data_IF_858784880462
#
_entry.id   IF_858784880462
#
_cell.length_a   1.000
_cell.length_b   1.000
_cell.length_c   1.000
_cell.angle_alpha   90.00
_cell.angle_beta   90.00
_cell.angle_gamma   90.00
#
_symmetry.space_group_name_H-M   'P 1'
#
loop_
_entity.id
_entity.type
_entity.pdbx_description
1 polymer ?
#
# COMPACT_ATOMS: atom_id res chain seq x y z
N UNK A 1 9.02 12.21 0.80
CA UNK A 1 7.91 11.76 0.96
C UNK A 1 7.16 11.52 -0.39
N UNK A 2 6.73 9.89 -0.56
CA UNK A 2 6.13 9.92 -1.83
C UNK A 2 4.60 9.60 -1.10
N UNK A 3 3.75 10.01 -1.98
CA UNK A 3 2.01 9.61 -1.26
C UNK A 3 1.63 8.77 -2.31
N UNK A 4 0.97 7.50 -1.58
CA UNK A 4 0.14 6.65 -2.04
C UNK A 4 -0.33 6.74 -3.18
N UNK A 5 -0.65 6.19 -4.31
CA UNK A 5 -1.86 6.33 -5.35
C UNK A 5 -2.89 5.39 -5.63
N UNK A 6 -3.99 5.25 -5.96
CA UNK A 6 -5.01 5.08 -5.81
C UNK A 6 -5.54 5.45 -7.28
N UNK A 7 -5.67 3.86 -8.09
CA UNK A 7 -6.51 3.80 -9.70
C UNK A 7 -8.17 3.38 -9.42
N UNK A 8 -8.75 4.49 -9.78
CA UNK A 8 -10.30 3.62 -9.65
C UNK A 8 -10.89 3.55 -10.53
N UNK A 9 -11.33 1.98 -11.28
CA UNK A 9 -11.99 2.00 -12.35
C UNK A 9 -13.38 2.82 -12.38
N UNK A 10 -13.93 3.53 -13.51
CA UNK A 10 -15.05 5.22 -13.20
C UNK A 10 -16.01 4.12 -13.01
N UNK A 11 -17.05 4.58 -12.63
CA UNK A 11 -18.75 4.92 -11.76
C UNK A 11 -18.83 3.56 -10.29
N UNK A 12 -18.94 4.46 -9.13
CA UNK A 12 -19.30 4.06 -8.45
C UNK A 12 -18.30 3.28 -7.13
N UNK A 13 -19.03 3.50 -6.02
CA UNK A 13 -19.29 5.30 -4.95
C UNK A 13 -18.56 6.26 -4.57
N UNK A 14 -18.55 7.17 -4.31
CA UNK A 14 -17.26 8.09 -3.76
C UNK A 14 -16.63 7.34 -2.90
N UNK A 15 -14.72 7.55 -3.64
CA UNK A 15 -13.67 7.58 -2.74
C UNK A 15 -13.35 8.16 -2.97
N UNK A 16 -13.06 9.61 -1.75
CA UNK A 16 -12.13 10.61 -1.61
C UNK A 16 -10.94 10.64 -1.60
N UNK A 17 -10.13 10.20 -2.62
CA UNK A 17 -8.83 10.59 -1.99
C UNK A 17 -7.46 11.57 -1.84
N UNK A 18 -7.14 11.28 -0.80
CA UNK A 18 -6.24 12.58 -0.14
C UNK A 18 -5.06 12.57 -0.25
N UNK A 19 -4.05 13.22 -1.05
CA UNK A 19 -2.92 13.66 -1.16
C UNK A 19 -2.36 15.20 -0.70
N UNK A 20 -1.07 15.45 -0.16
CA UNK A 20 -0.89 16.81 -0.24
C UNK A 20 -0.20 17.33 -1.61
N UNK A 21 -0.54 18.90 -1.30
CA UNK A 21 -0.61 19.33 -2.94
C UNK A 21 1.03 20.25 -2.99
N UNK A 22 1.19 19.47 -3.85
CA UNK A 22 2.32 20.70 -4.47
C UNK A 22 2.37 20.61 -5.93
N UNK A 23 2.36 22.07 -6.80
CA UNK A 23 2.14 22.60 -7.57
C UNK A 23 3.39 22.09 -8.77
N UNK A 24 3.02 21.72 -9.92
CA UNK A 24 3.29 22.05 -11.41
C UNK A 24 3.26 21.49 -12.93
N UNK A 25 2.49 22.03 -13.08
CA UNK A 25 2.56 21.48 -14.60
C UNK A 25 1.85 20.45 -15.59
N UNK A 26 0.57 20.73 -16.33
CA UNK A 26 0.40 20.71 -17.60
C UNK A 26 -0.58 19.44 -18.09
N UNK A 27 -2.16 19.81 -18.07
CA UNK A 27 -2.82 18.79 -19.10
C UNK A 27 -3.41 17.45 -18.34
N UNK A 28 -4.83 17.80 -17.69
CA UNK A 28 -6.35 17.10 -18.16
C UNK A 28 -6.89 17.32 -16.61
N UNK A 29 -7.88 17.90 -16.99
CA UNK A 29 -9.40 18.26 -15.66
C UNK A 29 -9.12 17.21 -14.93
N UNK A 30 -8.24 17.57 -13.76
CA UNK A 30 -8.21 16.29 -12.11
C UNK A 30 -8.68 18.01 -11.62
N UNK A 31 -9.85 17.57 -10.92
CA UNK A 31 -10.11 18.74 -9.69
C UNK A 31 -9.46 18.73 -8.52
N UNK A 32 -8.40 19.19 -8.67
CA UNK A 32 -7.39 19.18 -6.80
C UNK A 32 -7.97 19.86 -6.04
N UNK A 33 -8.71 19.29 -5.07
CA UNK A 33 -9.99 19.88 -4.17
C UNK A 33 -8.62 20.31 -3.10
N UNK A 34 -8.46 20.95 -2.56
CA UNK A 34 -7.71 21.14 -1.38
C UNK A 34 -8.16 20.78 0.11
N UNK A 35 -6.90 20.36 0.77
CA UNK A 35 -7.33 18.82 1.88
C UNK A 35 -7.95 19.98 3.06
N UNK A 36 -8.77 21.43 2.64
CA UNK A 36 -9.41 21.79 3.39
C UNK A 36 -10.76 21.76 3.02
N UNK A 37 -11.42 21.23 1.86
CA UNK A 37 -12.52 21.83 1.38
C UNK A 37 -13.17 20.15 1.11
N UNK A 38 -12.89 19.46 1.03
CA UNK A 38 -13.22 18.06 1.24
C UNK A 38 -14.52 17.84 2.30
N UNK A 39 -15.68 18.38 2.61
CA UNK A 39 -16.78 17.79 2.94
C UNK A 39 -16.71 16.23 3.07
N UNK A 40 -16.66 14.88 3.97
CA UNK A 40 -16.96 14.14 4.09
C UNK A 40 -18.50 13.40 3.62
N UNK A 41 -18.77 12.80 2.37
CA UNK A 41 -19.98 12.34 2.21
C UNK A 41 -20.47 11.91 3.45
N UNK A 42 -21.45 12.45 4.16
CA UNK A 42 -22.47 11.91 5.27
C UNK A 42 -22.52 10.26 5.10
N UNK A 43 -22.36 9.68 4.52
CA UNK A 43 -22.71 8.00 3.92
C UNK A 43 -21.33 7.00 3.67
N UNK A 44 -20.36 8.02 2.76
CA UNK A 44 -18.89 7.48 2.38
C UNK A 44 -18.14 6.96 3.56
N UNK A 45 -17.09 6.15 2.68
CA UNK A 45 -16.26 5.30 3.79
C UNK A 45 -14.62 5.97 3.69
N UNK A 46 -14.09 6.82 4.51
CA UNK A 46 -12.81 7.80 3.90
C UNK A 46 -11.83 7.00 4.08
N UNK A 47 -10.56 6.66 3.10
CA UNK A 47 -9.57 5.98 3.23
C UNK A 47 -8.33 6.57 2.82
N UNK A 48 -7.77 6.22 3.84
CA UNK A 48 -6.20 7.54 3.79
C UNK A 48 -5.18 6.74 3.32
N UNK A 49 -4.08 6.69 1.90
CA UNK A 49 -3.54 6.28 1.64
C UNK A 49 -2.00 6.25 1.63
N UNK A 50 -1.48 6.19 2.19
CA UNK A 50 -0.03 6.36 2.20
C UNK A 50 1.24 5.08 1.86
N UNK A 51 2.37 5.57 1.43
CA UNK A 51 3.44 4.27 0.81
C UNK A 51 4.77 4.99 1.37
N UNK A 52 5.81 4.43 1.55
CA UNK A 52 7.32 4.80 1.15
C UNK A 52 7.46 5.90 2.02
N UNK A 53 7.01 5.24 3.37
CA UNK A 53 7.50 6.50 4.51
C UNK A 53 8.92 6.34 4.60
N UNK A 54 9.43 4.90 4.42
CA UNK A 54 11.30 5.29 4.65
C UNK A 54 11.36 5.66 6.13
N UNK A 55 10.83 5.52 7.27
CA UNK A 55 10.92 5.89 8.98
C UNK A 55 10.08 7.04 8.59
N UNK A 56 9.86 7.60 7.38
CA UNK A 56 9.10 9.56 7.76
C UNK A 56 7.55 8.75 8.71
N UNK A 57 7.35 9.86 9.28
CA UNK A 57 6.08 10.17 10.50
C UNK A 57 5.50 11.35 9.90
N UNK A 58 4.95 11.36 8.59
CA UNK A 58 4.57 12.79 7.89
C UNK A 58 2.84 12.87 8.86
N UNK A 59 2.59 14.17 8.84
CA UNK A 59 1.04 14.21 9.63
C UNK A 59 0.18 13.86 8.48
N UNK A 60 -0.94 13.07 8.79
CA UNK A 60 -2.06 12.31 8.67
C UNK A 60 -3.02 13.53 8.66
N UNK A 61 -4.12 13.23 7.71
CA UNK A 61 -5.43 13.77 7.53
C UNK A 61 -6.80 12.97 8.53
N UNK A 62 -7.43 12.94 9.10
CA UNK A 62 -8.41 11.79 9.29
C UNK A 62 -8.93 11.31 8.48
N UNK A 63 -9.35 9.95 8.89
CA UNK A 63 -10.23 9.09 7.57
C UNK A 63 -10.35 7.95 8.78
N UNK A 64 -11.47 7.30 8.22
CA UNK A 64 -11.71 5.82 8.91
C UNK A 64 -10.93 5.04 8.81
N UNK A 65 -9.92 4.79 7.65
CA UNK A 65 -8.80 3.71 7.23
C UNK A 65 -8.13 4.25 6.23
N UNK A 66 -6.76 3.51 7.33
CA UNK A 66 -5.47 4.24 7.25
C UNK A 66 -4.94 2.88 6.56
N UNK A 67 -4.44 3.17 4.94
CA UNK A 67 -3.61 1.92 4.48
C UNK A 67 -2.09 2.63 4.02
N UNK A 68 -1.26 1.64 4.27
CA UNK A 68 0.18 1.80 3.83
C UNK A 68 0.49 0.48 3.12
N UNK A 69 1.30 0.90 2.06
CA UNK A 69 1.20 0.39 0.89
C UNK A 69 2.40 -0.45 0.81
N UNK A 70 3.54 -0.52 1.78
CA UNK A 70 4.66 -1.18 2.25
C UNK A 70 5.73 0.07 1.86
N UNK A 71 6.92 -0.36 2.08
CA UNK A 71 8.50 0.55 2.28
C UNK A 71 7.95 1.48 3.71
N UNK A 72 7.71 0.61 4.84
CA UNK A 72 7.83 1.44 6.20
C UNK A 72 9.03 1.39 6.70
N UNK A 73 9.98 1.07 6.42
CA UNK A 73 11.86 1.16 6.95
C UNK A 73 12.42 1.74 5.65
N UNK A 74 13.78 2.33 6.20
CA UNK A 74 14.79 1.94 5.11
C UNK A 74 15.54 1.07 4.94
N UNK A 75 15.34 0.32 6.40
CA UNK A 75 16.96 -0.94 6.07
C UNK A 75 15.84 -1.80 6.47
N UNK A 76 14.75 -1.99 7.22
CA UNK A 76 14.01 -2.82 7.74
C UNK A 76 14.27 -3.93 8.77
N UNK A 77 14.97 -3.17 9.77
CA UNK A 77 15.51 -3.43 11.62
C UNK A 77 14.05 -3.64 12.13
N UNK A 78 14.20 -3.86 13.21
CA UNK A 78 12.86 -4.67 13.87
C UNK A 78 12.58 -3.20 14.35
N UNK A 79 13.72 -2.19 15.31
CA UNK A 79 13.54 -1.13 15.62
C UNK A 79 13.18 -0.26 14.90
N UNK A 80 13.53 -0.10 13.55
CA UNK A 80 12.56 1.01 12.52
C UNK A 80 10.93 0.53 12.17
N UNK A 81 11.02 -1.03 12.09
CA UNK A 81 9.67 -1.58 11.84
C UNK A 81 8.98 -1.22 12.94
N UNK A 82 9.25 -1.69 14.02
CA UNK A 82 8.58 -0.89 15.35
C UNK A 82 7.95 0.26 15.38
N UNK A 83 9.12 1.44 15.60
CA UNK A 83 8.93 2.66 15.22
C UNK A 83 7.68 3.07 14.15
N UNK A 84 8.26 2.65 13.17
CA UNK A 84 6.76 2.55 12.13
C UNK A 84 5.40 2.03 12.62
N UNK A 85 5.48 1.29 13.07
CA UNK A 85 4.17 0.59 13.72
C UNK A 85 3.37 1.52 15.22
N UNK A 86 4.42 1.64 15.85
CA UNK A 86 3.97 3.12 17.24
C UNK A 86 3.18 3.86 16.88
N UNK A 87 3.73 4.90 15.57
CA UNK A 87 3.80 5.61 15.18
C UNK A 87 2.37 5.59 14.47
N UNK A 88 1.96 4.33 13.60
CA UNK A 88 0.72 4.14 13.41
C UNK A 88 -0.48 3.67 14.34
N UNK A 89 -0.24 2.80 15.15
CA UNK A 89 -1.08 2.81 16.65
C UNK A 89 -1.43 4.38 17.10
N UNK A 90 -0.61 5.60 17.18
CA UNK A 90 -1.24 6.73 17.50
C UNK A 90 -2.05 7.54 16.79
N UNK A 91 -2.38 6.96 14.96
CA UNK A 91 -3.01 7.54 14.73
C UNK A 91 -4.33 7.70 15.17
N UNK A 92 -5.62 8.68 14.39
CA UNK A 92 -6.33 8.56 15.11
C UNK A 92 -7.71 7.59 14.39
N UNK A 93 -6.82 6.65 13.25
CA UNK A 93 -7.71 5.69 12.03
C UNK A 93 -8.68 4.93 13.26
N UNK A 94 -9.68 4.53 12.78
CA UNK A 94 -10.52 3.28 13.35
C UNK A 94 -9.75 2.18 13.01
N UNK A 95 -9.44 2.07 12.00
CA UNK A 95 -8.38 1.06 10.94
C UNK A 95 -7.68 1.00 10.58
N UNK A 96 -6.75 0.17 10.52
CA UNK A 96 -5.26 0.13 9.96
C UNK A 96 -4.67 -0.66 9.48
N UNK A 97 -4.53 -0.73 7.85
CA UNK A 97 -3.90 -1.88 6.90
C UNK A 97 -2.51 -1.79 6.18
N UNK A 98 -1.82 -2.68 6.67
CA UNK A 98 -0.49 -2.43 6.18
C UNK A 98 0.24 -3.86 5.41
N UNK A 99 0.43 -2.81 4.23
CA UNK A 99 1.65 -4.24 3.84
C UNK A 99 3.17 -3.88 4.02
N UNK A 100 3.73 -5.18 3.55
CA UNK A 100 5.29 -4.71 3.63
C UNK A 100 5.74 -4.24 2.12
N UNK A 101 7.19 -3.64 2.00
CA UNK A 101 7.25 -3.50 0.91
C UNK A 101 9.38 -4.25 0.70
N UNK A 102 9.62 -3.69 -0.37
CA UNK A 102 11.36 -4.11 -0.48
C UNK A 102 12.04 -4.00 0.38
N UNK A 103 12.06 -2.94 1.36
CA UNK A 103 12.75 -2.11 2.17
C UNK A 103 12.48 -2.87 3.69
N UNK A 104 11.32 -3.46 3.88
CA UNK A 104 11.00 -3.92 5.28
C UNK A 104 11.54 -5.71 5.49
N UNK A 105 13.14 -5.72 5.66
CA UNK A 105 13.42 -7.07 5.28
C UNK A 105 12.85 -8.10 6.32
N UNK A 106 13.14 -7.36 7.80
CA UNK A 106 12.40 -8.57 9.03
C UNK A 106 11.11 -9.26 8.31
N UNK A 107 10.41 -8.75 7.42
CA UNK A 107 8.96 -8.85 7.37
C UNK A 107 9.31 -10.35 6.50
N UNK A 108 9.63 -10.31 5.93
CA UNK A 108 10.20 -11.70 4.75
C UNK A 108 10.91 -12.61 5.21
N UNK A 109 9.85 -13.59 5.76
CA UNK A 109 10.53 -14.57 6.07
C UNK A 109 11.73 -15.88 5.05
N UNK A 110 11.68 -15.61 4.37
CA UNK A 110 12.31 -16.32 3.49
C UNK A 110 13.36 -15.36 2.79
N UNK A 111 13.97 -14.01 3.12
CA UNK A 111 15.15 -13.20 2.78
C UNK A 111 15.98 -13.54 3.84
N UNK A 112 17.07 -14.68 3.36
CA UNK A 112 18.17 -14.88 3.99
C UNK A 112 19.35 -13.85 4.24
N UNK A 113 19.43 -13.53 5.32
CA UNK A 113 20.83 -12.14 5.76
C UNK A 113 22.03 -12.57 5.23
N UNK A 114 23.15 -11.68 4.80
CA UNK A 114 24.04 -12.24 4.80
C UNK A 114 24.48 -11.79 6.52
N UNK A 115 25.47 -12.46 7.34
CA UNK A 115 25.49 -11.90 8.55
C UNK A 115 26.38 -10.70 8.61
N UNK A 116 27.45 -10.26 7.91
CA UNK A 116 28.13 -9.38 7.99
C UNK A 116 27.56 -7.99 7.16
N UNK A 117 26.44 -8.03 6.77
CA UNK A 117 25.68 -6.67 5.90
C UNK A 117 25.31 -5.70 7.06
N UNK A 118 24.24 -6.52 7.85
CA UNK A 118 23.83 -5.72 9.06
C UNK A 118 23.60 -6.17 10.53
N UNK A 119 24.36 -6.06 11.65
CA UNK A 119 24.61 -6.82 13.03
C UNK A 119 23.31 -6.97 13.61
N UNK A 120 21.92 -6.88 13.19
CA UNK A 120 21.14 -6.80 14.05
C UNK A 120 19.59 -8.07 13.74
N UNK A 121 19.96 -8.90 12.16
CA UNK A 121 18.81 -9.16 11.37
C UNK A 121 18.31 -10.85 12.41
N UNK A 122 18.52 -11.03 13.54
CA UNK A 122 18.47 -12.04 14.03
C UNK A 122 16.47 -11.85 14.24
N UNK A 123 16.18 -11.11 14.84
CA UNK A 123 14.72 -10.39 14.58
C UNK A 123 13.58 -11.28 13.22
N UNK A 124 12.63 -11.67 12.92
CA UNK A 124 11.51 -11.45 11.95
C UNK A 124 10.45 -11.19 12.38
N UNK A 125 9.74 -10.96 11.56
CA UNK A 125 8.22 -10.41 11.54
C UNK A 125 7.28 -10.48 13.05
N UNK A 126 7.54 -12.28 13.48
CA UNK A 126 6.81 -12.64 14.40
C UNK A 126 7.65 -11.56 16.02
N UNK A 127 8.70 -10.88 15.85
CA UNK A 127 8.87 -10.05 16.41
C UNK A 127 8.43 -9.01 17.12
N UNK A 128 7.60 -8.63 16.46
CA UNK A 128 6.75 -7.02 15.97
C UNK A 128 5.65 -7.03 16.82
N UNK A 129 5.55 -5.83 17.56
CA UNK A 129 4.49 -5.62 18.51
C UNK A 129 3.35 -5.00 17.62
N UNK A 130 2.30 -5.60 16.43
CA UNK A 130 1.61 -4.92 15.99
C UNK A 130 0.38 -3.85 16.18
N UNK A 131 -0.19 -3.91 17.94
CA UNK A 131 -0.82 -3.28 18.30
C UNK A 131 -2.37 -3.78 17.35
N UNK A 132 -3.20 -2.76 17.15
CA UNK A 132 -4.25 -2.16 16.56
C UNK A 132 -4.00 -2.62 14.81
N UNK A 133 -2.99 -2.58 14.27
CA UNK A 133 -2.34 -2.56 13.02
C UNK A 133 -2.80 -4.07 12.29
N UNK A 134 -3.44 -4.07 10.99
CA UNK A 134 -3.46 -5.20 10.72
C UNK A 134 -2.56 -5.24 9.56
N UNK A 135 -1.53 -6.39 9.45
CA UNK A 135 -0.68 -6.77 8.78
C UNK A 135 -1.22 -7.91 7.40
N UNK A 136 -0.91 -7.45 6.36
CA UNK A 136 -1.68 -8.48 5.36
C UNK A 136 -0.26 -9.07 4.47
N UNK A 137 -0.39 -10.30 4.12
CA UNK A 137 0.84 -10.70 3.23
C UNK A 137 0.55 -12.07 2.24
N UNK A 138 -0.31 -11.34 1.40
CA UNK A 138 -0.85 -12.48 0.65
C UNK A 138 -2.32 -13.06 0.82
N UNK A 139 -3.19 -12.24 2.00
CA UNK A 139 -4.14 -12.23 3.04
C UNK A 139 -5.51 -11.14 2.60
N UNK A 140 -6.00 -11.71 3.09
CA UNK A 140 -7.13 -10.45 3.48
C UNK A 140 -7.68 -10.52 4.25
N UNK A 141 -8.28 -9.01 4.86
CA UNK A 141 -9.31 -8.67 5.77
C UNK A 141 -10.19 -8.20 5.84
N UNK A 142 -11.53 -8.35 6.20
CA UNK A 142 -12.83 -7.87 5.96
C UNK A 142 -13.00 -6.65 7.01
N UNK A 143 -13.46 -5.44 6.63
CA UNK A 143 -13.38 -4.61 7.40
C UNK A 143 -14.80 -4.02 7.88
N UNK A 144 -15.17 -3.79 8.76
CA UNK A 144 -16.47 -2.87 9.11
C UNK A 144 -16.34 -1.89 9.31
N UNK A 145 -16.74 -1.06 8.37
CA UNK A 145 -16.68 0.61 8.83
C UNK A 145 -17.73 0.79 9.06
N UNK A 146 -18.02 2.27 9.25
CA UNK A 146 -18.93 3.39 9.34
C UNK A 146 -20.52 2.85 8.67
N UNK A 147 -21.69 3.05 9.45
CA UNK A 147 -22.90 2.61 8.20
C UNK A 147 -23.13 0.75 8.04
N UNK A 148 -22.50 0.26 8.78
CA UNK A 148 -22.67 -1.08 8.90
C UNK A 148 -21.81 -1.79 7.40
N UNK A 149 -21.05 -0.96 6.75
CA UNK A 149 -20.54 -1.27 5.22
C UNK A 149 -19.19 -1.94 5.48
N UNK A 150 -19.14 -3.48 4.97
CA UNK A 150 -18.29 -4.11 5.15
C UNK A 150 -17.47 -4.30 3.72
N UNK A 151 -16.14 -3.93 3.77
CA UNK A 151 -15.09 -3.88 2.66
C UNK A 151 -14.04 -5.03 2.98
N UNK A 152 -14.14 -5.69 2.01
CA UNK A 152 -12.88 -6.74 1.99
C UNK A 152 -11.42 -6.03 1.55
N UNK A 153 -10.35 -6.20 1.84
CA UNK A 153 -9.04 -5.97 1.20
C UNK A 153 -8.13 -7.15 1.28
N UNK A 154 -7.52 -6.74 0.12
CA UNK A 154 -6.65 -8.00 -0.01
C UNK A 154 -5.19 -7.39 -0.17
N UNK A 155 -4.15 -7.70 0.02
CA UNK A 155 -2.79 -7.08 0.07
C UNK A 155 -1.68 -8.07 0.12
N UNK A 156 -0.53 -7.57 -0.99
CA UNK A 156 0.38 -8.54 -1.25
C UNK A 156 1.59 -7.32 -1.39
N UNK A 157 2.63 -7.79 -0.29
CA UNK A 157 4.23 -7.50 -0.36
C UNK A 157 5.02 -6.94 -2.03
N UNK A 158 4.84 -8.45 -2.60
CA UNK A 158 5.43 -8.81 -3.19
C UNK A 158 6.15 -7.56 -4.59
N UNK A 159 7.63 -7.09 -5.35
CA UNK A 159 8.20 -6.11 -5.75
C UNK A 159 8.60 -7.38 -6.89
N UNK A 160 8.82 -6.56 -8.06
CA UNK A 160 9.70 -6.74 -8.95
C UNK A 160 11.48 -6.46 -8.56
N UNK A 161 11.97 -7.51 -9.03
CA UNK A 161 13.35 -7.60 -8.51
C UNK A 161 14.06 -6.54 -8.83
N UNK A 162 15.00 -5.66 -7.87
CA UNK A 162 15.69 -4.67 -8.21
C UNK A 162 16.89 -5.13 -7.16
N UNK A 163 18.08 -5.58 -7.28
CA UNK A 163 19.16 -5.57 -6.32
C UNK A 163 18.46 -6.61 -5.13
N UNK A 164 18.94 -7.13 -3.71
CA UNK A 164 18.66 -7.80 -3.20
C UNK A 164 18.09 -7.91 -2.28
N UNK A 165 16.58 -7.27 -2.08
CA UNK A 165 16.04 -6.72 -1.29
C UNK A 165 14.53 -7.66 -0.57
N UNK A 166 13.96 -7.40 0.16
CA UNK A 166 12.55 -8.44 0.39
C UNK A 166 11.67 -8.57 -0.57
N UNK A 167 11.14 -9.73 -0.49
CA UNK A 167 9.72 -9.92 -1.01
C UNK A 167 10.28 -9.73 -2.64
N UNK A 168 10.98 -9.87 -3.08
CA UNK A 168 11.67 -9.87 -4.58
C UNK A 168 11.54 -10.85 -5.65
N UNK A 169 10.79 -10.74 -6.53
CA UNK A 169 10.42 -12.30 -7.50
C UNK A 169 11.07 -11.43 -9.41
N UNK A 170 11.20 -12.38 -9.61
CA UNK A 170 12.13 -11.93 -10.85
C UNK A 170 10.75 -11.57 -12.12
N UNK A 171 11.09 -10.15 -12.84
CA UNK A 171 10.06 -9.93 -13.46
C UNK A 171 9.67 -10.81 -14.56
N UNK A 172 10.44 -11.59 -15.18
CA UNK A 172 9.83 -12.96 -15.78
C UNK A 172 8.61 -13.93 -15.09
N UNK A 173 8.43 -14.22 -14.00
CA UNK A 173 7.83 -14.84 -12.99
C UNK A 173 6.21 -14.09 -12.86
N UNK A 174 5.38 -14.96 -13.14
CA UNK A 174 4.14 -14.56 -12.85
C UNK A 174 3.75 -15.47 -11.29
N UNK A 175 3.59 -14.72 -10.11
CA UNK A 175 3.68 -15.20 -8.92
C UNK A 175 1.96 -15.11 -8.61
N UNK A 176 1.06 -14.18 -9.83
CA UNK A 176 -0.46 -14.09 -9.41
C UNK A 176 -1.32 -15.58 -9.60
N UNK A 177 -0.15 -16.87 -10.37
CA UNK A 177 -0.67 -18.15 -10.61
C UNK A 177 -1.26 -18.88 -9.21
N UNK A 178 0.23 -18.33 -8.27
CA UNK A 178 0.11 -19.06 -7.23
C UNK A 178 -0.50 -17.93 -5.75
N UNK A 179 -0.41 -16.66 -5.68
CA UNK A 179 -0.95 -15.40 -5.21
C UNK A 179 -2.17 -15.03 -6.03
N UNK A 180 -3.24 -15.67 -6.21
CA UNK A 180 -4.44 -14.88 -7.18
C UNK A 180 -4.97 -14.41 -6.07
N UNK A 181 -5.32 -12.77 -6.74
CA UNK A 181 -6.33 -11.86 -6.12
C UNK A 181 -7.50 -12.52 -5.93
N UNK A 182 -8.29 -12.87 -4.43
CA UNK A 182 -9.97 -13.07 -4.42
C UNK A 182 -10.34 -12.35 -5.51
N UNK A 183 -11.76 -13.18 -5.36
CA UNK A 183 -12.75 -12.61 -6.85
C UNK A 183 -13.83 -10.86 -6.05
N UNK A 184 -13.76 -11.55 -4.80
CA UNK A 184 -14.66 -10.69 -3.84
C UNK A 184 -13.46 -9.19 -3.41
N UNK A 185 -12.65 -9.14 -3.62
CA UNK A 185 -12.20 -8.06 -2.69
C UNK A 185 -12.35 -6.43 -3.71
N UNK A 186 -12.93 -5.47 -2.53
CA UNK A 186 -13.18 -3.90 -2.98
C UNK A 186 -11.71 -3.01 -2.73
N UNK A 187 -11.00 -3.47 -2.21
CA UNK A 187 -9.53 -2.76 -1.80
C UNK A 187 -8.38 -4.12 -2.27
N UNK A 188 -7.41 -3.63 -3.24
CA UNK A 188 -6.45 -4.28 -3.72
C UNK A 188 -4.99 -3.55 -2.87
N UNK A 189 -4.11 -3.90 -2.40
CA UNK A 189 -3.15 -3.09 -1.97
C UNK A 189 -1.92 -4.02 -2.40
N UNK A 190 -1.15 -3.26 -3.47
CA UNK A 190 0.53 -4.29 -3.64
C UNK A 190 1.30 -3.07 -3.76
N UNK A 191 2.70 -3.74 -3.57
CA UNK A 191 3.64 -2.82 -2.98
C UNK A 191 3.89 -2.18 -4.11
N UNK A 192 3.89 -2.67 -5.36
CA UNK A 192 4.71 -1.88 -6.99
C UNK A 192 2.96 -1.89 -7.73
N UNK A 193 3.20 -0.61 -8.47
CA UNK A 193 2.08 -0.28 -9.26
C UNK A 193 1.75 -1.78 -11.17
N UNK A 194 0.60 -1.89 -11.04
CA UNK A 194 0.10 -2.39 -12.47
C UNK A 194 0.41 -1.74 -13.66
N UNK A 195 1.51 -2.79 -14.70
CA UNK A 195 1.81 -1.90 -15.85
C UNK A 195 0.60 -1.06 -16.20
N UNK A 196 1.60 0.48 -16.64
CA UNK A 196 0.80 1.30 -17.66
C UNK A 196 0.04 2.59 -16.56
N UNK A 197 0.30 2.15 -15.46
CA UNK A 197 -0.55 3.05 -14.33
C UNK A 197 0.37 3.48 -13.40
N UNK A 198 0.73 5.05 -13.53
CA UNK A 198 1.67 5.75 -13.32
C UNK A 198 2.70 4.88 -12.72
N UNK A 199 3.57 4.26 -14.05
CA UNK A 199 4.55 3.47 -13.56
C UNK A 199 5.67 3.83 -14.26
N UNK A 200 5.34 4.86 -15.18
CA UNK A 200 7.06 5.71 -15.68
C UNK A 200 7.03 4.81 -16.75
N UNK A 201 5.99 4.31 -17.69
CA UNK A 201 6.27 3.12 -18.46
C UNK A 201 7.48 2.42 -18.28
N UNK A 202 7.87 1.75 -16.97
CA UNK A 202 8.92 0.75 -16.71
C UNK A 202 8.42 0.15 -16.04
N UNK A 203 8.34 0.82 -14.72
CA UNK A 203 8.32 0.04 -13.42
C UNK A 203 7.07 -0.94 -12.97
N UNK A 204 5.85 -0.89 -13.85
CA UNK A 204 4.89 -1.22 -13.56
C UNK A 204 4.84 -2.95 -13.65
N UNK A 205 4.08 -4.09 -12.70
CA UNK A 205 4.17 -5.02 -12.93
C UNK A 205 3.23 -6.06 -14.07
N UNK A 206 3.04 -6.58 -15.02
CA UNK A 206 3.09 -7.14 -16.44
C UNK A 206 1.76 -8.31 -15.64
N UNK A 207 2.35 -8.52 -15.11
CA UNK A 207 1.24 -9.90 -14.84
C UNK A 207 0.24 -9.55 -13.59
N UNK A 208 0.82 -8.55 -12.82
CA UNK A 208 -0.86 -7.85 -11.91
C UNK A 208 -1.65 -7.29 -12.79
N UNK A 209 -1.09 -6.34 -13.85
CA UNK A 209 -1.90 -6.14 -14.56
C UNK A 209 -2.73 -7.19 -15.50
N UNK A 210 -2.50 -8.60 -15.88
CA UNK A 210 -2.99 -9.60 -16.65
C UNK A 210 -4.37 -10.68 -15.69
N UNK A 211 -3.72 -10.09 -14.24
CA UNK A 211 -4.27 -10.76 -13.28
C UNK A 211 -5.41 -10.05 -12.70
N UNK A 212 -5.43 -8.62 -12.48
CA UNK A 212 -6.34 -7.43 -12.94
C UNK A 212 -7.70 -7.65 -14.15
N UNK A 213 -6.76 -7.68 -15.24
CA UNK A 213 -7.83 -7.84 -16.30
C UNK A 213 -8.53 -9.35 -16.41
N UNK A 214 -8.44 -10.59 -15.64
CA UNK A 214 -8.76 -11.69 -15.51
C UNK A 214 -9.76 -11.77 -14.53
N UNK A 215 -9.83 -10.76 -13.29
CA UNK A 215 -11.14 -10.50 -12.72
C UNK A 215 -12.27 -10.28 -13.02
N UNK A 216 -13.71 -10.62 -12.56
CA UNK A 216 -14.88 -10.62 -13.14
C UNK A 216 -15.06 -9.56 -12.38
N UNK A 217 -15.23 -9.27 -11.14
CA UNK A 217 -15.13 -7.45 -10.45
C UNK A 217 -14.25 -7.23 -10.11
N UNK A 218 -13.33 -6.09 -10.31
CA UNK A 218 -12.47 -5.10 -10.50
C UNK A 218 -12.06 -4.55 -8.65
N UNK A 219 -11.31 -4.42 -8.15
CA UNK A 219 -11.01 -3.52 -7.04
C UNK A 219 -11.72 -2.26 -7.33
N UNK A 220 -12.63 -1.60 -6.40
CA UNK A 220 -13.16 -0.35 -6.56
C UNK A 220 -11.71 0.67 -6.62
N UNK A 221 -10.60 0.05 -5.42
CA UNK A 221 -10.09 0.97 -4.70
C UNK A 221 -8.76 -0.37 -5.06
N UNK A 222 -7.58 0.38 -5.98
CA UNK A 222 -5.94 -0.08 -5.90
C UNK A 222 -5.02 0.77 -5.42
N UNK A 223 -4.65 0.64 -4.24
CA UNK A 223 -3.70 1.22 -2.90
C UNK A 223 -1.90 0.84 -3.91
N UNK A 224 -1.30 1.79 -4.20
CA UNK A 224 0.45 0.94 -4.46
C UNK A 224 1.62 1.90 -4.34
N UNK A 225 2.57 1.64 -4.06
CA UNK A 225 3.69 2.58 -4.11
C UNK A 225 4.72 2.30 -4.54
N UNK A 226 6.02 2.03 -4.08
CA UNK A 226 7.50 1.70 -4.93
C UNK A 226 7.95 2.54 -5.78
N UNK A 227 7.06 3.13 -6.82
CA UNK A 227 7.58 4.12 -8.32
C UNK A 227 7.72 5.35 -7.47
N UNK A 228 8.33 5.91 -6.70
CA UNK A 228 8.74 7.01 -5.90
C UNK A 228 7.85 8.49 -6.69
N UNK A 229 8.44 8.22 -8.48
CA UNK A 229 7.83 9.27 -8.96
C UNK A 229 6.48 9.15 -9.80
N UNK A 230 5.64 8.00 -9.46
CA UNK A 230 4.77 7.55 -10.20
C UNK A 230 3.17 8.05 -8.90
N UNK A 231 3.13 8.97 -8.64
CA UNK A 231 1.84 9.48 -7.37
C UNK A 231 0.92 9.99 -8.67
N UNK A 232 -0.57 9.55 -7.95
CA UNK A 232 -1.44 9.73 -8.75
C UNK A 232 -1.79 11.92 -8.02
N UNK A 233 -3.13 11.77 -8.45
CA UNK A 233 -3.44 13.42 -8.30
C UNK A 233 -4.84 13.56 -7.01
#
# INVERSE_FOLDING_TARGET
MSFCTAASPAAGPNFSLIGPSFLRGGYMDVTLTSLTELVPSQSGVTVVCISDTHNCQPRLVDGDILIHAGDLTQSGSLKEVQATIDWLNSQPHAQKVVIAGNHDLILDNNYRYHPSSHPGAFHRKESVNWGDVTYLQNSSVTLRCSHDRELKIYGSPFSLRHGNWAFQYPRTTNIWDEHSIPADTDILITHGPPQGHLDLDRFGYKFLLESLWKLRKKPQLHVFGHVHGGYGA
#
